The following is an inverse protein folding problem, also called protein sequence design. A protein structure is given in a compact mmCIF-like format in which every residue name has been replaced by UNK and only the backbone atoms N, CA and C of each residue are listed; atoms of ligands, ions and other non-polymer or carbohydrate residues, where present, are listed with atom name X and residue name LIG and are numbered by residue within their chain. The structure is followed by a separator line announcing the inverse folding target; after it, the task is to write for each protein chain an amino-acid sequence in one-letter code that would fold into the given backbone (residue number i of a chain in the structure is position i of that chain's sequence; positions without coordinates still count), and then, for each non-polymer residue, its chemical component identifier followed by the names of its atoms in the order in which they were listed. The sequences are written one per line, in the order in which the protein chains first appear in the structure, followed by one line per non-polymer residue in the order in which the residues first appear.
data_IF_578085291164
#
_entry.id   IF_578085291164
#
_cell.length_a   1.000
_cell.length_b   1.000
_cell.length_c   1.000
_cell.angle_alpha   90.00
_cell.angle_beta   90.00
_cell.angle_gamma   90.00
#
_symmetry.space_group_name_H-M   'P 1'
#
loop_
_entity.id
_entity.type
_entity.pdbx_description
1 polymer ?
#
# COMPACT_ATOMS: atom_id res chain seq x y z
N UNK A 1 -15.50 12.19 7.98
CA UNK A 1 -14.56 11.17 7.20
C UNK A 1 -13.97 12.22 5.94
N UNK A 2 -12.87 12.53 5.80
CA UNK A 2 -12.48 13.16 4.42
C UNK A 2 -12.11 12.42 3.84
N UNK A 3 -11.65 12.12 2.97
CA UNK A 3 -10.38 12.17 1.64
C UNK A 3 -9.02 12.72 2.38
N UNK A 4 -7.93 11.97 2.11
CA UNK A 4 -6.72 12.39 2.06
C UNK A 4 -5.61 12.26 1.04
N UNK A 5 -5.58 11.16 0.66
CA UNK A 5 -4.99 10.34 -0.14
C UNK A 5 -5.88 9.43 -1.40
N UNK A 6 -5.60 9.82 -2.57
CA UNK A 6 -6.19 8.84 -3.18
C UNK A 6 -4.76 8.27 -4.32
N UNK A 7 -5.05 7.14 -4.47
CA UNK A 7 -4.17 6.77 -5.94
C UNK A 7 -5.15 6.24 -7.03
N UNK A 8 -5.18 6.51 -7.76
CA UNK A 8 -6.35 6.00 -9.15
C UNK A 8 -4.97 5.21 -10.18
N UNK A 9 -5.29 3.70 -10.42
CA UNK A 9 -4.76 3.30 -11.44
C UNK A 9 -5.87 2.37 -12.65
N UNK A 10 -5.35 1.78 -13.60
CA UNK A 10 -6.77 1.79 -14.77
C UNK A 10 -7.76 1.09 -14.36
N UNK A 11 -7.82 0.67 -13.04
CA UNK A 11 -8.85 -0.77 -13.06
C UNK A 11 -9.50 -0.72 -11.22
N UNK A 12 -8.85 -0.10 -10.44
CA UNK A 12 -8.57 -0.04 -9.17
C UNK A 12 -8.15 1.53 -8.81
N UNK A 13 -8.30 1.83 -7.66
CA UNK A 13 -8.01 2.88 -6.66
C UNK A 13 -7.74 2.48 -5.25
N UNK A 14 -6.97 2.85 -4.13
CA UNK A 14 -7.02 3.21 -2.84
C UNK A 14 -7.21 4.71 -2.85
N UNK A 15 -8.12 4.49 -1.60
CA UNK A 15 -8.43 5.77 -0.76
C UNK A 15 -7.99 5.91 0.55
N UNK A 16 -6.99 6.53 0.70
CA UNK A 16 -7.32 6.95 2.53
C UNK A 16 -8.36 7.86 2.71
N UNK A 17 -8.70 7.59 3.99
CA UNK A 17 -9.94 8.43 4.42
C UNK A 17 -9.53 8.75 6.03
N UNK A 18 -9.55 9.98 6.33
CA UNK A 18 -9.37 10.16 8.04
C UNK A 18 -10.52 10.73 8.65
N UNK A 19 -10.97 10.71 10.07
CA UNK A 19 -11.63 10.98 10.97
C UNK A 19 -10.64 11.17 12.37
N UNK A 20 -11.11 12.01 13.05
CA UNK A 20 -10.23 12.81 13.87
C UNK A 20 -9.73 11.81 14.99
N UNK A 21 -9.68 10.38 14.93
CA UNK A 21 -9.03 9.48 15.74
C UNK A 21 -8.23 8.32 14.75
N UNK A 22 -8.53 7.92 13.71
CA UNK A 22 -8.00 6.90 12.64
C UNK A 22 -8.25 7.17 11.48
N UNK A 23 -7.29 6.65 11.09
CA UNK A 23 -7.21 6.25 9.55
C UNK A 23 -7.61 5.04 8.21
N UNK A 24 -8.00 5.14 7.40
CA UNK A 24 -8.49 3.94 6.93
C UNK A 24 -7.99 3.74 5.36
N UNK A 25 -7.74 2.87 4.83
CA UNK A 25 -7.20 2.76 3.54
C UNK A 25 -8.51 1.50 2.90
N UNK A 26 -9.28 2.00 2.17
CA UNK A 26 -10.06 1.34 1.48
C UNK A 26 -9.59 1.12 -0.18
N UNK A 27 -9.50 -0.35 -0.85
CA UNK A 27 -9.51 -0.05 -2.43
C UNK A 27 -10.92 -0.97 -3.13
N UNK A 28 -10.92 0.40 -4.06
CA UNK A 28 -11.99 0.54 -4.80
C UNK A 28 -11.96 -0.09 -6.36
N UNK A 29 -12.84 -0.72 -6.89
CA UNK A 29 -12.61 -1.32 -8.41
C UNK A 29 -13.60 0.00 -9.89
N UNK A 30 -13.35 -0.46 -10.74
CA UNK A 30 -14.14 -0.32 -11.24
C UNK A 30 -14.99 -1.06 -12.16
N UNK A 31 -15.75 -0.82 -12.10
CA UNK A 31 -16.95 -1.72 -12.81
C UNK A 31 -18.28 -1.08 -13.65
N UNK A 32 -18.34 -1.31 -14.74
CA UNK A 32 -18.86 -1.06 -15.15
C UNK A 32 -18.95 0.57 -15.58
N UNK A 33 -17.79 1.16 -15.54
CA UNK A 33 -18.26 2.80 -15.54
C UNK A 33 -18.23 3.20 -14.03
N UNK A 34 -18.07 3.11 -12.86
CA UNK A 34 -18.83 2.59 -11.47
C UNK A 34 -17.33 2.23 -10.74
N UNK A 35 -17.04 3.45 -9.92
CA UNK A 35 -16.16 2.87 -8.63
C UNK A 35 -16.96 2.03 -7.86
N UNK A 36 -16.41 0.99 -6.84
CA UNK A 36 -17.19 0.48 -6.32
C UNK A 36 -16.41 -0.39 -5.18
N UNK A 37 -17.20 -0.50 -3.62
CA UNK A 37 -15.84 -1.26 -2.87
C UNK A 37 -16.28 -2.78 -3.19
N UNK A 38 -15.18 -3.74 -3.51
CA UNK A 38 -15.22 -5.32 -3.14
C UNK A 38 -15.93 -5.91 -2.50
N UNK A 39 -17.05 -6.88 -2.70
CA UNK A 39 -18.18 -7.56 -1.67
C UNK A 39 -17.47 -8.04 -0.21
N UNK A 40 -16.03 -8.61 -0.44
CA UNK A 40 -15.30 -9.05 0.58
C UNK A 40 -14.08 -7.56 0.68
N UNK A 41 -14.52 -7.08 1.61
CA UNK A 41 -13.35 -5.63 2.47
C UNK A 41 -12.79 -6.15 2.96
N UNK A 42 -11.47 -5.75 3.49
CA UNK A 42 -10.10 -5.50 4.43
C UNK A 42 -10.32 -4.16 4.55
N UNK A 43 -10.75 -3.36 5.96
CA UNK A 43 -10.45 -1.86 5.40
C UNK A 43 -9.07 -1.68 6.94
N UNK A 44 -7.93 -1.63 7.29
CA UNK A 44 -7.33 -1.40 7.28
C UNK A 44 -7.52 -0.33 8.39
N UNK A 45 -7.32 -0.45 9.51
CA UNK A 45 -6.94 1.03 10.73
C UNK A 45 -5.86 0.87 11.31
N UNK A 46 -5.37 2.68 11.30
CA UNK A 46 -4.22 3.26 11.55
C UNK A 46 -4.91 4.47 12.78
N UNK A 47 -3.88 4.35 13.93
CA UNK A 47 -4.53 5.81 14.50
C UNK A 47 -3.78 7.26 13.67
N UNK A 48 -5.29 8.07 13.66
CA UNK A 48 -4.47 9.45 13.24
C UNK A 48 -3.25 9.80 13.20
N UNK A 49 -2.72 9.67 14.47
CA UNK A 49 -1.66 10.29 14.80
C UNK A 49 -0.49 9.42 14.10
N UNK A 50 0.27 9.89 13.55
CA UNK A 50 1.12 9.63 12.99
C UNK A 50 2.88 9.38 13.97
N UNK A 51 3.13 8.36 13.71
CA UNK A 51 4.42 8.05 14.73
C UNK A 51 5.61 8.68 14.74
N UNK A 52 6.27 9.37 15.83
CA UNK A 52 7.88 9.65 15.44
C UNK A 52 8.27 9.06 14.00
N UNK A 53 9.02 10.14 13.51
CA UNK A 53 9.57 9.40 12.18
C UNK A 53 11.07 9.27 12.41
N UNK A 54 11.45 9.55 13.61
CA UNK A 54 12.95 8.99 13.56
C UNK A 54 13.37 7.68 13.95
N UNK A 55 13.59 7.04 12.97
CA UNK A 55 13.48 5.39 12.47
C UNK A 55 14.16 5.25 11.46
N UNK A 56 15.04 4.42 11.31
CA UNK A 56 15.97 3.40 10.26
C UNK A 56 15.04 3.71 9.06
N UNK A 57 15.41 4.19 7.69
CA UNK A 57 14.99 4.59 6.55
C UNK A 57 14.70 3.07 5.94
N UNK A 58 14.73 2.07 6.37
CA UNK A 58 14.62 0.83 5.82
C UNK A 58 13.61 0.24 6.21
N UNK A 59 12.93 0.91 7.08
CA UNK A 59 11.19 0.43 7.74
C UNK A 59 10.13 1.13 7.45
N UNK A 60 9.15 0.74 7.50
CA UNK A 60 7.99 1.36 7.23
C UNK A 60 7.10 0.88 8.13
N UNK A 61 7.11 1.94 9.26
CA UNK A 61 6.52 1.90 10.77
C UNK A 61 4.86 1.73 10.36
N UNK A 62 3.93 0.83 10.84
CA UNK A 62 2.86 0.53 10.52
C UNK A 62 2.13 -0.07 9.23
N UNK A 63 3.02 -0.52 8.43
CA UNK A 63 2.95 -1.10 7.17
C UNK A 63 1.58 -2.07 7.59
N UNK A 64 0.83 -2.10 6.62
CA UNK A 64 0.05 -2.80 6.32
C UNK A 64 -0.27 -2.83 4.84
N UNK A 65 -0.50 -3.70 4.43
CA UNK A 65 -0.73 -5.12 3.02
C UNK A 65 -2.16 -5.00 3.05
N UNK A 66 -2.82 -4.95 2.39
CA UNK A 66 -4.32 -5.59 1.83
C UNK A 66 -4.00 -6.02 0.60
N UNK A 67 -4.77 -7.07 0.51
CA UNK A 67 -4.98 -7.54 -0.98
C UNK A 67 -6.18 -7.90 -1.21
N UNK A 68 -6.57 -7.85 -2.71
CA UNK A 68 -7.86 -8.23 -3.51
C UNK A 68 -8.15 -8.90 -4.54
N UNK A 69 -8.14 -9.76 -4.86
CA UNK A 69 -8.54 -10.30 -6.05
C UNK A 69 -10.07 -10.96 -6.22
N UNK A 70 -10.55 -11.37 -7.33
CA UNK A 70 -11.44 -12.14 -7.94
C UNK A 70 -11.28 -13.48 -7.81
N UNK A 71 -12.01 -14.75 -6.59
CA UNK A 71 -11.61 -15.94 -6.91
C UNK A 71 -11.22 -16.30 -8.21
N UNK A 72 -10.35 -17.23 -8.76
CA UNK A 72 -10.02 -18.12 -9.71
C UNK A 72 -12.04 -19.04 -10.33
N UNK A 73 -11.68 -19.17 -10.99
CA UNK A 73 -12.99 -20.15 -12.17
C UNK A 73 -13.35 -21.18 -10.97
N UNK A 74 -12.02 -21.87 -10.85
CA UNK A 74 -12.40 -23.37 -10.21
C UNK A 74 -12.78 -22.98 -8.56
N UNK A 75 -12.94 -21.89 -8.04
CA UNK A 75 -13.15 -21.64 -6.49
C UNK A 75 -11.55 -21.53 -5.68
N UNK A 76 -10.56 -21.35 -6.72
CA UNK A 76 -9.14 -21.38 -6.13
C UNK A 76 -8.69 -20.24 -6.39
N UNK A 77 -7.66 -20.24 -4.94
CA UNK A 77 -7.40 -18.60 -5.29
C UNK A 77 -7.02 -17.93 -6.24
N UNK A 78 -7.05 -16.63 -6.19
CA UNK A 78 -6.78 -15.65 -7.61
C UNK A 78 -5.44 -16.22 -8.16
N UNK A 79 -5.39 -16.06 -9.42
CA UNK A 79 -4.09 -15.84 -9.93
C UNK A 79 -2.99 -14.65 -9.57
N UNK A 80 -3.94 -13.52 -9.88
CA UNK A 80 -3.33 -12.42 -9.24
C UNK A 80 -4.15 -11.51 -8.43
N UNK A 81 -3.65 -10.53 -7.86
CA UNK A 81 -4.19 -9.85 -6.89
C UNK A 81 -4.40 -8.17 -7.04
N UNK A 82 -4.93 -7.27 -7.03
CA UNK A 82 -4.31 -5.81 -6.57
C UNK A 82 -3.79 -5.76 -4.86
N UNK A 83 -2.91 -5.06 -4.25
CA UNK A 83 -2.82 -5.11 -3.38
C UNK A 83 -2.32 -3.61 -3.20
N UNK A 84 -2.71 -3.32 -2.01
CA UNK A 84 -2.84 -1.85 -1.07
C UNK A 84 -1.36 -1.80 -0.21
N UNK A 85 -0.29 -0.82 -0.18
CA UNK A 85 0.04 -0.84 0.63
C UNK A 85 0.33 0.48 1.18
N UNK A 86 0.03 0.79 2.76
CA UNK A 86 0.39 1.90 3.30
C UNK A 86 0.98 1.83 4.77
N UNK A 87 1.54 3.06 5.04
CA UNK A 87 2.35 3.25 6.39
C UNK A 87 3.17 4.61 6.33
N UNK A 88 4.37 4.10 7.58
CA UNK A 88 4.82 6.18 7.72
C UNK A 88 6.64 4.84 7.66
N UNK A 89 7.01 6.25 6.82
CA UNK A 89 8.37 6.37 6.59
C UNK A 89 9.25 7.68 7.67
N UNK A 90 10.80 7.07 7.19
CA UNK A 90 11.37 8.37 8.09
C UNK A 90 11.48 9.40 7.64
N UNK A 91 11.98 10.23 8.43
CA UNK A 91 12.48 11.51 8.26
C UNK A 91 13.39 11.42 7.37
N UNK A 92 13.23 12.30 6.48
CA UNK A 92 14.10 12.28 4.73
C UNK A 92 13.54 11.92 3.77
N UNK A 93 12.68 10.53 3.67
CA UNK A 93 12.12 9.79 2.46
C UNK A 93 11.39 11.14 1.64
N UNK A 94 10.92 10.62 0.76
CA UNK A 94 10.86 11.72 -0.37
C UNK A 94 9.51 10.81 -1.05
N UNK A 95 9.43 9.63 -1.71
CA UNK A 95 9.34 8.74 -2.34
C UNK A 95 9.19 6.86 -2.13
N UNK A 96 8.84 6.40 -2.28
CA UNK A 96 8.65 4.96 -2.41
C UNK A 96 8.38 4.60 -3.58
N UNK A 97 9.24 3.44 -3.95
CA UNK A 97 9.01 2.33 -5.30
C UNK A 97 8.45 1.18 -4.43
N UNK A 98 7.31 0.77 -5.22
CA UNK A 98 7.18 -0.38 -5.09
C UNK A 98 6.54 -1.52 -6.44
N UNK A 99 7.35 -2.68 -5.97
CA UNK A 99 6.99 -3.50 -7.44
C UNK A 99 6.85 -4.85 -6.89
N UNK A 100 6.47 -5.77 -8.39
CA UNK A 100 6.13 -7.38 -8.12
C UNK A 100 6.51 -7.31 -9.65
N UNK A 101 6.49 -8.52 -9.38
CA UNK A 101 6.90 -9.45 -11.09
C UNK A 101 5.69 -8.84 -12.28
N UNK A 102 4.41 -8.15 -11.92
CA UNK A 102 3.31 -7.69 -12.86
C UNK A 102 3.10 -6.35 -12.62
N UNK A 103 3.94 -5.25 -11.82
CA UNK A 103 3.49 -4.29 -12.13
C UNK A 103 4.41 -3.13 -11.07
N UNK A 104 4.56 -2.15 -11.56
CA UNK A 104 5.91 -1.03 -10.41
C UNK A 104 4.57 0.22 -10.32
N UNK A 105 5.04 0.57 -9.04
CA UNK A 105 4.34 1.92 -8.51
C UNK A 105 5.13 2.80 -8.22
N UNK A 106 5.83 4.12 -8.32
CA UNK A 106 6.28 5.22 -7.13
C UNK A 106 5.08 6.05 -7.22
N UNK A 107 5.26 6.08 -5.20
CA UNK A 107 4.51 7.44 -4.92
C UNK A 107 5.19 8.54 -3.86
N UNK A 108 4.93 9.40 -3.94
CA UNK A 108 5.37 10.27 -3.41
C UNK A 108 5.35 9.90 -1.96
N UNK A 109 5.75 10.83 -0.89
CA UNK A 109 5.46 10.63 0.82
C UNK A 109 4.63 11.86 1.21
N UNK A 110 3.62 11.64 1.64
CA UNK A 110 2.84 12.76 2.16
C UNK A 110 3.67 13.51 3.11
N UNK A 111 2.97 14.89 3.74
CA UNK A 111 3.69 15.98 4.58
C UNK A 111 3.88 15.29 6.45
N UNK A 112 3.05 13.96 6.42
CA UNK A 112 3.16 13.37 8.05
C UNK A 112 3.88 12.08 7.85
N UNK A 113 4.43 11.91 6.48
CA UNK A 113 5.52 10.67 6.31
C UNK A 113 4.58 9.40 5.97
N UNK A 114 3.12 9.45 5.74
CA UNK A 114 2.36 8.82 5.26
C UNK A 114 2.68 8.58 3.73
N UNK A 115 2.46 7.13 3.51
CA UNK A 115 2.70 6.73 1.99
C UNK A 115 1.43 5.67 1.85
N UNK A 116 0.97 5.41 0.32
CA UNK A 116 -0.10 4.99 0.18
C UNK A 116 -0.25 4.66 -1.60
N UNK A 117 0.19 3.06 -1.57
CA UNK A 117 0.52 2.73 -2.98
C UNK A 117 -0.64 1.76 -3.25
N UNK A 118 -1.02 1.42 -4.77
CA UNK A 118 -1.73 0.27 -5.20
C UNK A 118 -0.90 -0.19 -6.75
N UNK A 119 -0.86 -1.46 -6.84
CA UNK A 119 -0.30 -2.21 -7.43
C UNK A 119 -0.78 -3.48 -8.12
N UNK A 120 -0.52 -4.58 -9.10
CA UNK A 120 -0.72 -5.66 -9.37
C UNK A 120 0.06 -6.65 -9.02
N UNK A 121 0.06 -7.64 -8.86
CA UNK A 121 0.67 -8.68 -8.16
C UNK A 121 0.00 -10.09 -8.10
N UNK A 122 0.90 -11.05 -8.64
CA UNK A 122 0.42 -12.48 -8.46
C UNK A 122 -0.06 -12.83 -7.01
N UNK A 123 -0.86 -13.62 -6.81
CA UNK A 123 -1.16 -14.07 -5.77
C UNK A 123 -0.23 -14.42 -4.79
N UNK A 124 -0.32 -13.77 -3.30
CA UNK A 124 1.01 -14.37 -2.12
C UNK A 124 2.27 -14.16 -2.66
N UNK A 125 2.57 -13.48 -3.83
CA UNK A 125 3.83 -12.62 -4.21
C UNK A 125 4.05 -11.54 -3.34
N UNK A 126 5.22 -10.92 -2.24
CA UNK A 126 5.28 -10.03 -1.65
C UNK A 126 5.60 -9.16 -2.37
N UNK A 127 5.32 -7.88 -2.74
CA UNK A 127 6.33 -6.63 -3.03
C UNK A 127 7.47 -6.33 -2.23
N UNK A 128 8.74 -5.84 -3.54
CA UNK A 128 9.56 -5.34 -2.97
C UNK A 128 9.05 -3.86 -2.83
N UNK A 129 10.42 -3.46 -1.83
CA UNK A 129 10.02 -1.47 -1.46
C UNK A 129 11.14 -1.32 -1.65
N UNK A 130 11.46 -0.16 -2.36
CA UNK A 130 12.22 1.31 -1.93
C UNK A 130 12.50 2.22 -1.76
N UNK A 131 12.97 2.92 -0.83
CA UNK A 131 12.77 4.22 -0.06
C UNK A 131 13.77 5.26 -0.74
N UNK A 132 13.42 5.98 -1.42
CA UNK A 132 14.30 6.93 -2.07
C UNK A 132 14.28 8.48 -0.88
N UNK A 133 15.51 8.45 -0.75
CA UNK A 133 15.79 9.88 0.32
C UNK A 133 15.75 11.14 -0.54
N UNK A 134 15.74 12.51 -0.05
CA UNK A 134 16.26 13.45 -0.21
C UNK A 134 17.75 13.76 -0.68
N UNK A 135 18.41 13.12 -0.31
CA UNK A 135 20.16 12.76 -0.52
C UNK A 135 20.55 11.90 -1.70
N UNK A 136 19.25 11.22 -2.48
CA UNK A 136 19.36 10.82 -3.34
C UNK A 136 19.79 9.55 -3.20
N UNK A 137 20.27 8.94 -1.79
CA UNK A 137 20.33 7.75 -1.58
C UNK A 137 19.07 6.57 -1.82
N UNK A 138 18.66 5.28 -2.20
CA UNK A 138 17.80 4.30 -2.19
C UNK A 138 17.95 3.36 -1.47
N UNK A 139 17.07 2.96 -1.00
CA UNK A 139 17.23 1.69 0.09
C UNK A 139 16.07 0.88 0.64
N UNK A 140 16.23 -0.13 0.36
CA UNK A 140 15.70 -1.37 0.09
C UNK A 140 14.79 -1.29 1.75
N UNK A 141 13.65 -1.68 1.18
CA UNK A 141 13.19 -1.99 2.74
C UNK A 141 13.03 -3.23 3.60
N UNK A 142 13.54 -3.33 4.24
CA UNK A 142 13.75 -4.66 5.44
C UNK A 142 12.47 -4.54 7.13
N UNK A 143 11.36 -4.91 6.04
CA UNK A 143 10.29 -5.37 7.02
C UNK A 143 9.73 -6.62 6.87
N UNK A 144 9.64 -7.48 8.31
CA UNK A 144 8.94 -8.78 7.94
C UNK A 144 8.44 -9.33 7.22
N UNK A 145 7.05 -8.47 6.85
CA UNK A 145 5.94 -8.29 6.23
C UNK A 145 6.03 -8.62 4.77
N UNK A 146 7.39 -8.01 4.64
CA UNK A 146 8.02 -8.06 3.07
C UNK A 146 8.98 -9.18 2.76
N UNK A 147 9.39 -9.77 3.99
CA UNK A 147 10.43 -10.73 3.92
C UNK A 147 10.06 -12.02 3.21
N UNK A 148 10.65 -12.81 1.98
CA UNK A 148 10.16 -14.12 2.33
C UNK A 148 9.91 -14.92 3.13
N UNK A 149 9.36 -15.64 3.14
CA UNK A 149 9.38 -16.94 4.23
C UNK A 149 9.15 -18.06 3.47
N UNK A 150 10.85 -18.77 3.32
CA UNK A 150 10.83 -19.98 2.91
C UNK A 150 9.72 -21.17 3.49
N UNK A 151 8.98 -21.83 3.29
CA UNK A 151 8.73 -23.01 3.61
C UNK A 151 8.95 -24.30 3.07
#
# INVERSE_FOLDING_TARGET
MEPYLVVVREDVAAVALRNAKSRYVIMVNEVDGQWETPQMMTVGELPREAPDRDFRPSFIQRLEIARNGPPSADGGPPESSSITLSGFVASGAQSIEVSSSLDEYVTDVADDGFVLAVLRSPWREKPAVVVALSDGRRIPCAHPSLAFTER
#
